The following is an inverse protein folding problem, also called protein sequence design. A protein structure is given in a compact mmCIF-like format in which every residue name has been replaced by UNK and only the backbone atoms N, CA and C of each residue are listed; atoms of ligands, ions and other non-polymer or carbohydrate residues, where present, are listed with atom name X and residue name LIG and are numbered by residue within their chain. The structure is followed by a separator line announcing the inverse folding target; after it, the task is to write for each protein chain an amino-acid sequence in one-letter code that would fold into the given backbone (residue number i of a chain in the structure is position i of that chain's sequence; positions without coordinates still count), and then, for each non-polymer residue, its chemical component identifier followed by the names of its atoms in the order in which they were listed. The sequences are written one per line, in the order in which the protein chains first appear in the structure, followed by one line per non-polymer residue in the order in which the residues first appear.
data_IF_140922264910
#
_entry.id   IF_140922264910
#
_cell.length_a   1.000
_cell.length_b   1.000
_cell.length_c   1.000
_cell.angle_alpha   90.00
_cell.angle_beta   90.00
_cell.angle_gamma   90.00
#
_symmetry.space_group_name_H-M   'P 1'
#
loop_
_entity.id
_entity.type
_entity.pdbx_description
1 polymer ?
#
# COMPACT_ATOMS: atom_id res chain seq x y z
N UNK A 1 -15.72 -17.06 -13.05
CA UNK A 1 -15.70 -16.96 -11.76
C UNK A 1 -14.41 -15.68 -11.74
N UNK A 2 -14.65 -14.76 -10.66
CA UNK A 2 -13.60 -13.52 -10.58
C UNK A 2 -12.47 -13.32 -9.59
N UNK A 3 -11.76 -13.15 -9.59
CA UNK A 3 -10.71 -13.48 -8.70
C UNK A 3 -9.74 -12.54 -8.20
N UNK A 4 -9.94 -11.27 -6.95
CA UNK A 4 -9.82 -10.34 -6.44
C UNK A 4 -8.17 -10.42 -5.24
N UNK A 5 -7.30 -9.50 -5.52
CA UNK A 5 -6.33 -10.07 -4.39
C UNK A 5 -6.15 -8.57 -3.57
N UNK A 6 -6.28 -8.42 -2.50
CA UNK A 6 -5.72 -8.00 -1.43
C UNK A 6 -4.29 -7.61 -0.97
N UNK A 7 -4.10 -6.45 -0.98
CA UNK A 7 -2.67 -6.34 -0.17
C UNK A 7 -2.06 -5.12 0.78
N UNK A 8 -1.46 -5.65 1.74
CA UNK A 8 -1.40 -4.76 2.97
C UNK A 8 -0.85 -3.74 3.07
N UNK A 9 -0.92 -2.87 3.32
CA UNK A 9 0.52 -1.67 4.02
C UNK A 9 1.43 -2.82 4.43
N UNK A 10 2.65 -2.05 5.03
CA UNK A 10 4.05 -3.02 5.67
C UNK A 10 5.47 -2.36 4.55
N UNK A 11 5.34 -1.10 4.19
CA UNK A 11 6.37 -0.10 4.01
C UNK A 11 7.29 -1.40 3.42
N UNK A 12 8.80 -1.42 3.70
CA UNK A 12 9.60 -2.19 3.16
C UNK A 12 9.08 -3.87 3.04
N UNK A 13 8.66 -4.36 3.60
CA UNK A 13 8.23 -5.78 3.74
C UNK A 13 7.11 -5.96 2.86
N UNK A 14 6.15 -4.55 2.38
CA UNK A 14 5.71 -5.48 0.79
C UNK A 14 6.13 -5.36 -0.01
N UNK A 15 7.65 -5.72 -0.34
CA UNK A 15 8.24 -6.54 -1.43
C UNK A 15 7.76 -7.80 -1.34
N UNK A 16 7.57 -8.90 -0.42
CA UNK A 16 6.75 -9.97 -0.22
C UNK A 16 5.59 -10.28 -1.44
N UNK A 17 5.11 -9.02 -1.44
CA UNK A 17 3.68 -9.13 -2.47
C UNK A 17 4.36 -9.44 -3.77
N UNK A 18 5.50 -9.03 -4.28
CA UNK A 18 6.00 -9.32 -5.98
C UNK A 18 5.97 -10.66 -5.68
N UNK A 19 6.75 -11.60 -4.74
CA UNK A 19 6.32 -12.90 -4.70
C UNK A 19 5.43 -13.52 -4.96
N UNK A 20 3.93 -12.84 -4.26
CA UNK A 20 3.17 -13.89 -4.42
C UNK A 20 2.58 -13.35 -6.09
N UNK A 21 2.67 -12.46 -6.44
CA UNK A 21 1.83 -11.92 -7.70
C UNK A 21 2.90 -12.58 -8.63
N UNK A 22 4.40 -13.01 -8.60
CA UNK A 22 4.64 -13.77 -9.44
C UNK A 22 4.31 -15.16 -9.03
N UNK A 23 3.92 -16.05 -8.03
CA UNK A 23 3.13 -16.67 -8.22
C UNK A 23 2.43 -17.12 -9.22
N UNK A 24 1.66 -16.32 -8.93
CA UNK A 24 0.31 -16.16 -9.44
C UNK A 24 0.40 -16.19 -11.42
N UNK A 25 1.47 -15.57 -11.28
CA UNK A 25 1.83 -15.62 -12.90
C UNK A 25 2.08 -16.93 -13.88
N UNK A 26 3.35 -17.51 -12.89
CA UNK A 26 3.32 -18.68 -12.95
C UNK A 26 2.67 -19.80 -13.42
N UNK A 27 1.34 -19.60 -12.08
CA UNK A 27 0.37 -20.46 -12.31
C UNK A 27 -0.48 -20.07 -13.37
N UNK A 28 -0.04 -19.13 -13.99
CA UNK A 28 -1.25 -18.69 -14.93
C UNK A 28 -2.40 -18.41 -14.31
N UNK A 29 -2.70 -17.58 -12.93
CA UNK A 29 -3.71 -17.14 -12.53
C UNK A 29 -3.83 -15.27 -12.71
N UNK A 30 -5.16 -15.75 -13.24
CA UNK A 30 -5.36 -14.42 -13.89
C UNK A 30 -6.20 -13.64 -12.43
N UNK A 31 -5.87 -12.01 -12.26
CA UNK A 31 -6.97 -11.12 -11.38
C UNK A 31 -7.54 -10.46 -12.30
N UNK A 32 -8.52 -10.46 -11.55
CA UNK A 32 -10.02 -9.07 -11.86
C UNK A 32 -9.99 -7.96 -11.23
N UNK A 33 -9.79 -8.04 -10.41
CA UNK A 33 -9.72 -6.67 -9.37
C UNK A 33 -8.20 -6.79 -8.15
N UNK A 34 -7.84 -5.67 -7.85
CA UNK A 34 -6.83 -5.22 -6.92
C UNK A 34 -7.47 -4.54 -5.86
N UNK A 35 -6.96 -4.89 -4.49
CA UNK A 35 -7.35 -3.57 -3.05
C UNK A 35 -6.50 -3.39 -2.48
N UNK A 36 -5.57 -2.63 -2.29
CA UNK A 36 -4.48 -2.19 -1.46
C UNK A 36 -4.38 -1.18 -0.50
N UNK A 37 -3.59 -0.87 0.36
CA UNK A 37 -2.97 -0.01 1.06
C UNK A 37 -1.24 0.17 1.31
N UNK A 38 -1.17 1.64 1.63
CA UNK A 38 0.27 1.84 1.48
C UNK A 38 1.27 1.01 0.31
N UNK A 39 1.84 0.90 0.50
CA UNK A 39 3.35 -0.54 0.16
C UNK A 39 2.07 -1.28 -1.03
N UNK A 40 1.14 -1.72 -0.38
CA UNK A 40 0.17 -2.96 -1.26
C UNK A 40 -0.92 -2.13 -2.24
N UNK A 41 -1.16 -1.00 -1.86
CA UNK A 41 -1.29 0.05 -2.83
C UNK A 41 -0.74 0.54 -4.47
N UNK A 42 1.03 0.38 -3.90
CA UNK A 42 1.52 1.30 -4.54
C UNK A 42 2.36 0.10 -5.72
N UNK A 43 2.35 -1.33 -5.17
CA UNK A 43 2.96 -2.82 -5.71
C UNK A 43 1.36 -2.85 -6.69
N UNK A 44 0.14 -3.06 -6.04
CA UNK A 44 -0.72 -2.96 -7.03
C UNK A 44 -1.00 -2.10 -8.08
N UNK A 45 -0.73 -0.81 -8.04
CA UNK A 45 -0.89 0.10 -9.24
C UNK A 45 -0.28 0.09 -9.70
N UNK A 46 1.14 -0.11 -10.08
CA UNK A 46 2.25 -1.19 -10.75
C UNK A 46 2.05 -2.18 -11.55
N UNK A 47 1.61 -3.23 -10.94
CA UNK A 47 0.75 -4.23 -11.34
C UNK A 47 -0.14 -3.73 -12.38
N UNK A 48 -1.11 -3.38 -11.68
CA UNK A 48 -2.38 -3.14 -12.50
C UNK A 48 -2.13 -2.10 -13.81
N UNK A 49 -0.80 -1.53 -13.60
CA UNK A 49 -0.85 -0.82 -15.18
C UNK A 49 -0.52 -1.97 -16.03
N UNK A 50 0.32 -3.08 -15.68
CA UNK A 50 0.89 -4.15 -16.48
C UNK A 50 2.48 -4.55 -16.66
N UNK A 51 3.00 -3.68 -15.72
CA UNK A 51 4.80 -4.22 -15.02
C UNK A 51 4.43 -5.95 -14.70
N UNK A 52 5.76 -6.44 -14.75
CA UNK A 52 6.08 -7.20 -14.25
C UNK A 52 6.52 -7.02 -12.72
N UNK A 53 6.31 -8.30 -11.85
CA UNK A 53 6.48 -8.16 -10.54
C UNK A 53 8.22 -8.30 -10.62
N UNK A 54 9.30 -9.05 -11.33
CA UNK A 54 10.48 -8.92 -11.27
C UNK A 54 11.02 -7.26 -11.81
N UNK A 55 10.37 -6.54 -12.73
CA UNK A 55 10.53 -5.27 -13.19
C UNK A 55 10.19 -4.38 -12.14
N UNK A 56 9.47 -4.42 -11.10
CA UNK A 56 8.83 -3.63 -10.13
C UNK A 56 9.95 -3.98 -9.39
N UNK A 57 10.44 -5.19 -8.88
CA UNK A 57 11.03 -5.34 -7.72
C UNK A 57 12.74 -4.67 -8.12
N UNK A 58 13.27 -4.89 -9.46
CA UNK A 58 14.46 -4.61 -9.90
C UNK A 58 14.70 -2.92 -9.81
N UNK A 59 13.52 -2.55 -10.18
CA UNK A 59 13.26 -0.91 -9.99
C UNK A 59 13.32 -0.50 -8.55
N UNK A 60 12.93 -1.01 -7.56
CA UNK A 60 12.46 -0.91 -6.32
C UNK A 60 13.79 -1.04 -5.75
N UNK A 61 14.77 -1.72 -6.26
CA UNK A 61 16.47 -1.99 -5.37
C UNK A 61 17.06 -1.16 -5.88
N UNK A 62 17.09 -1.05 -7.62
CA UNK A 62 18.11 0.28 -8.34
C UNK A 62 17.95 1.72 -8.22
N UNK A 63 16.53 1.83 -7.87
CA UNK A 63 15.70 3.23 -7.54
C UNK A 63 16.98 4.22 -6.44
N UNK A 64 16.96 5.00 -6.36
CA UNK A 64 17.26 6.20 -5.38
C UNK A 64 16.39 6.22 -4.30
N UNK A 65 14.77 5.62 -4.63
CA UNK A 65 13.81 5.28 -3.35
C UNK A 65 14.40 4.57 -2.53
N UNK A 66 15.03 3.27 -2.84
CA UNK A 66 15.29 2.09 -1.92
C UNK A 66 16.56 2.04 -1.08
N UNK A 67 17.51 3.37 -2.05
CA UNK A 67 18.88 3.84 -1.41
C UNK A 67 18.18 5.12 -0.50
N UNK A 68 17.26 5.39 -0.55
CA UNK A 68 16.69 6.55 0.49
C UNK A 68 15.62 5.77 1.64
N UNK A 69 14.88 5.15 1.67
CA UNK A 69 14.41 3.91 2.34
C UNK A 69 15.54 3.02 3.46
N UNK A 70 16.31 2.79 2.71
CA UNK A 70 17.05 2.01 3.58
C UNK A 70 17.85 2.80 4.87
N UNK A 71 18.20 4.42 5.18
CA UNK A 71 17.94 4.97 6.27
C UNK A 71 16.78 5.17 7.16
N UNK A 72 16.01 4.98 6.71
CA UNK A 72 14.85 5.21 6.96
C UNK A 72 14.51 4.64 8.86
N UNK A 73 15.30 3.69 8.94
CA UNK A 73 15.81 3.29 10.31
C UNK A 73 16.35 4.75 11.01
N UNK A 74 16.78 5.39 10.70
CA UNK A 74 17.31 7.28 11.36
C UNK A 74 16.68 8.06 10.18
N UNK A 75 15.67 8.71 11.85
CA UNK A 75 14.62 9.69 11.28
C UNK A 75 15.47 11.04 10.76
N UNK A 76 16.36 11.08 9.42
CA UNK A 76 16.74 12.35 9.02
C UNK A 76 16.85 11.86 7.47
N UNK A 77 15.90 10.85 7.24
CA UNK A 77 16.11 10.96 5.56
C UNK A 77 14.25 10.40 5.55
N UNK A 78 13.90 12.07 5.17
CA UNK A 78 12.76 12.39 4.31
C UNK A 78 12.73 11.91 3.50
N UNK A 79 12.01 10.61 3.38
CA UNK A 79 11.38 10.04 2.09
C UNK A 79 10.09 11.26 1.34
N UNK A 80 11.04 12.31 0.33
CA UNK A 80 10.27 13.60 0.08
C UNK A 80 8.77 12.69 -0.55
N UNK A 81 7.83 13.19 -0.13
CA UNK A 81 6.75 12.47 -1.24
C UNK A 81 6.89 13.35 -2.36
N UNK A 82 7.41 14.22 -2.87
CA UNK A 82 7.56 14.57 -4.11
C UNK A 82 8.42 13.49 -5.21
N UNK A 83 9.20 13.13 -4.21
CA UNK A 83 10.12 11.77 -5.30
C UNK A 83 9.13 10.60 -5.43
N UNK A 84 8.21 10.38 -4.32
CA UNK A 84 7.26 9.26 -4.48
C UNK A 84 6.71 9.46 -5.56
N UNK A 85 5.82 10.64 -5.74
CA UNK A 85 5.14 10.85 -6.71
C UNK A 85 5.69 10.40 -8.33
N UNK A 86 7.22 11.58 -8.59
CA UNK A 86 7.85 10.98 -9.71
C UNK A 86 8.47 10.00 -10.22
N UNK A 87 8.22 8.69 -9.13
CA UNK A 87 8.43 7.38 -9.12
C UNK A 87 6.96 7.11 -9.71
N UNK A 88 5.99 7.59 -9.20
CA UNK A 88 4.84 6.81 -9.54
C UNK A 88 4.76 7.45 -10.92
N UNK A 89 5.01 8.62 -11.45
CA UNK A 89 4.49 9.20 -12.68
C UNK A 89 5.04 8.37 -13.90
N UNK A 90 6.70 8.25 -13.56
CA UNK A 90 7.49 7.23 -14.34
C UNK A 90 6.21 5.76 -14.82
N UNK A 91 5.85 5.29 -14.07
CA UNK A 91 5.45 4.18 -14.61
C UNK A 91 3.94 3.98 -14.96
N UNK A 92 2.99 5.40 -14.09
CA UNK A 92 1.95 5.56 -14.53
C UNK A 92 1.34 7.12 -15.00
N UNK A 93 2.17 7.26 -16.35
CA UNK A 93 2.28 9.17 -16.67
C UNK A 93 0.50 9.49 -17.28
N UNK A 94 -0.22 8.41 -17.05
CA UNK A 94 -1.64 9.13 -17.33
C UNK A 94 -2.51 9.34 -16.16
N UNK A 95 -1.93 9.07 -14.62
CA UNK A 95 -2.40 9.10 -13.30
C UNK A 95 -3.67 9.07 -13.14
N UNK A 96 -4.60 8.09 -14.23
CA UNK A 96 -5.71 7.96 -13.55
C UNK A 96 -6.14 6.29 -13.50
N UNK A 97 -6.72 6.35 -12.60
CA UNK A 97 -7.22 5.01 -12.35
C UNK A 97 -7.71 4.48 -13.51
N UNK A 98 -8.80 4.83 -14.07
CA UNK A 98 -9.39 4.29 -15.54
C UNK A 98 -8.24 3.87 -16.86
N UNK A 99 -6.83 4.49 -16.26
CA UNK A 99 -5.61 4.03 -17.61
C UNK A 99 -5.00 2.38 -17.03
N UNK A 100 -5.85 2.12 -15.44
CA UNK A 100 -4.98 0.77 -15.46
C UNK A 100 -5.99 -0.22 -16.17
N UNK A 101 -4.84 -1.38 -16.67
CA UNK A 101 -5.38 -2.37 -16.94
C UNK A 101 -6.40 -3.83 -16.33
N UNK A 102 -5.88 -3.90 -14.58
CA UNK A 102 -6.45 -4.60 -13.90
C UNK A 102 -7.26 -2.91 -12.72
N UNK A 103 -8.85 -3.30 -12.83
CA UNK A 103 -9.25 -2.51 -11.49
C UNK A 103 -8.60 -2.25 -9.82
N UNK A 104 -8.07 -1.07 -10.29
CA UNK A 104 -7.45 -0.93 -8.44
C UNK A 104 -8.34 -0.36 -7.41
N UNK A 105 -8.71 -0.51 -6.02
CA UNK A 105 -8.98 0.34 -5.39
C UNK A 105 -7.83 0.65 -4.38
N UNK A 106 -7.51 1.74 -3.60
CA UNK A 106 -6.47 2.31 -3.08
C UNK A 106 -7.08 2.69 -1.65
N UNK A 107 -6.84 2.13 -0.16
CA UNK A 107 -7.18 2.91 0.83
C UNK A 107 -6.57 3.60 1.40
N UNK A 108 -7.15 5.12 2.17
CA UNK A 108 -6.40 5.62 3.29
C UNK A 108 -7.11 6.06 4.12
N UNK A 109 -7.34 6.68 5.18
CA UNK A 109 -7.70 7.03 6.54
C UNK A 109 -7.64 8.62 6.65
N UNK A 110 -9.27 8.94 5.97
CA UNK A 110 -9.71 10.17 6.68
C UNK A 110 -9.54 10.56 7.49
N UNK A 111 -8.92 11.48 8.30
CA UNK A 111 -8.57 11.93 9.31
C UNK A 111 -9.32 12.81 10.16
N UNK A 112 -9.84 14.10 8.72
CA UNK A 112 -10.77 14.59 9.50
C UNK A 112 -12.44 13.69 9.60
N UNK A 113 -12.83 13.00 9.26
CA UNK A 113 -13.82 12.32 9.34
C UNK A 113 -13.77 10.72 10.43
N UNK A 114 -12.19 10.73 10.45
CA UNK A 114 -12.48 9.36 11.26
C UNK A 114 -12.73 8.21 10.76
N UNK A 115 -12.81 7.95 9.43
CA UNK A 115 -12.66 6.92 8.52
C UNK A 115 -12.14 6.34 7.45
N UNK A 116 -12.60 5.30 7.25
CA UNK A 116 -11.65 4.53 5.69
C UNK A 116 -12.27 5.29 4.55
N UNK A 117 -11.62 5.49 3.90
CA UNK A 117 -11.99 5.85 2.56
C UNK A 117 -11.07 4.78 1.21
N UNK A 118 -11.93 4.88 0.40
CA UNK A 118 -11.57 3.87 -0.93
C UNK A 118 -11.62 4.46 -1.86
N UNK A 119 -10.74 4.49 -2.77
CA UNK A 119 -10.51 5.36 -3.88
C UNK A 119 -10.30 4.32 -5.19
N UNK A 120 -11.08 4.53 -6.02
CA UNK A 120 -11.45 3.76 -7.11
C UNK A 120 -11.12 4.31 -8.65
N UNK A 121 -11.45 5.62 -8.91
CA UNK A 121 -11.49 6.70 -9.72
C UNK A 121 -10.74 8.08 -9.95
N UNK A 122 -10.59 8.61 -11.01
CA UNK A 122 -10.10 9.44 -10.98
C UNK A 122 -8.74 9.49 -11.07
N UNK A 123 -8.06 10.66 -10.28
CA UNK A 123 -6.52 10.67 -10.29
C UNK A 123 -5.96 10.30 -9.14
N UNK A 124 -4.84 9.06 -9.77
CA UNK A 124 -4.13 8.27 -9.15
C UNK A 124 -3.47 8.02 -8.40
N UNK A 125 -2.12 9.11 -8.39
CA UNK A 125 -1.32 10.21 -7.86
C UNK A 125 -1.62 10.51 -6.37
N UNK A 126 -2.15 11.33 -6.35
CA UNK A 126 -2.58 12.11 -5.42
C UNK A 126 -3.32 10.94 -3.98
N UNK A 127 -4.09 10.27 -4.47
CA UNK A 127 -4.46 8.72 -3.90
C UNK A 127 -3.53 8.04 -3.24
N UNK A 128 -2.75 7.68 -3.74
CA UNK A 128 -1.49 6.41 -4.19
C UNK A 128 -0.48 7.38 -2.64
N UNK A 129 -0.62 8.76 -2.59
CA UNK A 129 0.34 9.50 -2.06
C UNK A 129 -0.27 9.62 -0.55
N UNK A 130 -1.68 9.71 -0.17
CA UNK A 130 -2.67 9.86 0.78
C UNK A 130 -2.44 8.04 1.18
N UNK A 131 -2.78 7.20 0.57
CA UNK A 131 -2.50 5.80 0.87
C UNK A 131 -0.83 5.31 1.81
N UNK A 132 0.19 5.92 1.62
CA UNK A 132 1.38 6.39 1.60
C UNK A 132 2.04 7.15 2.70
N UNK A 133 1.40 7.91 3.54
CA UNK A 133 1.58 9.01 4.22
C UNK A 133 1.64 8.65 5.85
N UNK A 134 2.50 7.94 5.84
CA UNK A 134 2.44 7.45 7.24
C UNK A 134 2.61 8.52 8.22
N UNK A 135 1.88 8.76 9.35
CA UNK A 135 1.55 10.01 10.42
C UNK A 135 2.95 9.96 11.11
N UNK A 136 3.55 10.86 11.58
CA UNK A 136 4.63 11.54 12.16
C UNK A 136 6.04 10.93 11.22
N UNK A 137 5.84 10.70 9.95
CA UNK A 137 6.68 10.49 9.05
C UNK A 137 6.45 11.57 7.56
N UNK A 138 5.22 12.13 7.60
CA UNK A 138 4.58 12.98 6.62
C UNK A 138 3.67 13.72 6.98
N UNK A 139 3.58 14.89 6.45
CA UNK A 139 2.36 15.44 6.46
C UNK A 139 1.29 15.36 5.86
N UNK A 140 0.19 15.56 6.32
CA UNK A 140 -1.19 14.89 5.85
C UNK A 140 -1.12 15.64 4.59
N UNK A 141 -1.72 14.29 3.87
CA UNK A 141 -2.57 14.94 2.26
C UNK A 141 -3.76 15.36 2.04
N UNK A 142 -4.26 16.70 1.30
CA UNK A 142 -5.10 16.91 1.43
C UNK A 142 -6.00 16.97 -0.26
N UNK A 143 -7.35 16.49 -0.13
CA UNK A 143 -7.68 15.87 -1.28
C UNK A 143 -9.22 16.32 -0.81
N UNK A 144 -9.67 17.47 -2.11
CA UNK A 144 -11.61 17.62 -2.05
C UNK A 144 -11.96 17.64 -0.04
N UNK A 145 -10.86 18.72 0.37
CA UNK A 145 -11.57 19.43 1.54
C UNK A 145 -11.26 18.93 2.47
N UNK A 146 -10.86 17.64 2.20
CA UNK A 146 -10.22 16.44 3.80
C UNK A 146 -8.60 16.42 3.81
N UNK A 147 -8.16 15.69 4.92
CA UNK A 147 -6.87 15.16 5.39
C UNK A 147 -6.82 13.83 5.19
N UNK A 148 -5.79 13.13 4.61
CA UNK A 148 -5.73 11.90 4.65
C UNK A 148 -4.30 11.49 4.92
N UNK A 149 -4.40 10.69 5.66
CA UNK A 149 -3.03 9.73 6.06
C UNK A 149 -3.16 8.66 5.42
N UNK A 150 -2.02 7.17 5.87
CA UNK A 150 -1.65 5.87 5.56
C UNK A 150 -3.20 5.12 6.04
N UNK A 151 -3.97 4.64 4.87
CA UNK A 151 -4.58 3.75 5.18
C UNK A 151 -4.41 2.39 5.95
N UNK A 152 -3.76 2.03 6.38
CA UNK A 152 -3.30 1.02 7.57
C UNK A 152 -3.92 1.27 9.10
N UNK A 153 -4.06 2.50 9.24
CA UNK A 153 -4.73 2.79 10.57
C UNK A 153 -6.08 2.90 10.52
N UNK A 154 -6.79 2.31 9.67
CA UNK A 154 -7.88 2.53 9.64
C UNK A 154 -8.06 0.89 8.76
N UNK A 155 -7.66 0.42 7.98
CA UNK A 155 -8.01 -0.66 6.97
C UNK A 155 -6.69 -1.08 6.11
N UNK A 156 -5.96 -1.87 7.37
CA UNK A 156 -4.44 -2.32 6.24
C UNK A 156 -4.66 -3.57 5.86
N UNK A 157 -5.87 -3.87 5.38
CA UNK A 157 -5.89 -5.17 4.36
C UNK A 157 -7.63 -4.64 4.08
N UNK A 158 -7.29 -3.84 2.58
CA UNK A 158 -8.74 -3.16 2.45
C UNK A 158 -9.50 -4.45 1.67
N UNK A 159 -10.23 -5.27 2.26
CA UNK A 159 -10.94 -6.61 1.43
C UNK A 159 -12.89 -6.05 1.44
N UNK A 160 -13.25 -5.38 2.13
CA UNK A 160 -14.58 -5.12 2.03
C UNK A 160 -14.90 -4.38 0.79
N UNK A 161 -13.85 -3.70 0.22
CA UNK A 161 -14.11 -2.60 -0.78
C UNK A 161 -14.72 -3.15 -2.22
N UNK A 162 -13.86 -5.07 -2.56
CA UNK A 162 -14.01 -5.72 -3.36
C UNK A 162 -14.61 -6.84 -3.47
N UNK A 163 -14.95 -7.26 -2.01
CA UNK A 163 -15.37 -8.59 -1.78
C UNK A 163 -16.49 -9.00 -2.56
N UNK A 164 -17.54 -8.37 -2.78
CA UNK A 164 -18.87 -8.16 -3.41
C UNK A 164 -18.65 -8.62 -5.03
N UNK A 165 -17.19 -8.00 -5.30
CA UNK A 165 -17.25 -8.39 -7.08
C UNK A 165 -16.58 -9.56 -7.53
N UNK A 166 -15.90 -9.95 -6.50
CA UNK A 166 -15.10 -11.17 -6.78
C UNK A 166 -15.83 -12.67 -5.79
N UNK A 167 -15.91 -13.77 -6.73
CA UNK A 167 -15.75 -15.14 -5.97
C UNK A 167 -15.24 -15.15 -4.98
N UNK A 168 -13.85 -15.27 -5.38
CA UNK A 168 -12.51 -15.27 -4.38
C UNK A 168 -11.75 -14.18 -4.53
N UNK A 169 -11.63 -13.93 -2.73
CA UNK A 169 -10.20 -13.29 -2.68
C UNK A 169 -8.93 -14.02 -1.99
N UNK A 170 -7.93 -13.42 -2.34
CA UNK A 170 -6.42 -13.80 -1.92
C UNK A 170 -6.57 -12.71 -1.10
N UNK A 171 -6.10 -12.87 0.19
CA UNK A 171 -5.38 -12.14 1.02
C UNK A 171 -3.81 -11.67 1.75
N UNK A 172 -3.02 -11.17 0.95
CA UNK A 172 -1.71 -11.13 1.52
C UNK A 172 -1.26 -10.09 1.99
N UNK A 173 -1.11 -10.81 3.67
CA UNK A 173 -0.31 -9.65 4.56
C UNK A 173 1.25 -10.25 4.86
N UNK A 174 1.52 -8.95 4.89
CA UNK A 174 2.92 -8.56 5.03
C UNK A 174 3.82 -8.20 6.73
N UNK A 175 2.98 -7.98 7.10
CA UNK A 175 3.01 -7.03 8.56
C UNK A 175 2.97 -8.17 10.20
N UNK A 176 3.95 -9.22 9.55
CA UNK A 176 4.22 -10.52 11.15
C UNK A 176 4.85 -9.89 12.27
N UNK A 177 4.50 -9.91 13.12
CA UNK A 177 4.65 -8.98 14.72
C UNK A 177 5.76 -10.42 14.76
N UNK A 178 6.96 -10.20 15.06
CA UNK A 178 8.18 -11.14 15.94
C UNK A 178 7.59 -10.87 17.34
N UNK A 179 8.02 -12.17 17.91
CA UNK A 179 7.88 -12.42 19.41
C UNK A 179 8.85 -11.82 20.26
N UNK A 180 10.44 -11.50 19.38
CA UNK A 180 11.39 -10.99 19.95
C UNK A 180 11.53 -9.26 19.47
N UNK A 181 10.65 -8.58 20.80
CA UNK A 181 10.58 -7.32 20.83
C UNK A 181 11.38 -6.48 21.91
N UNK A 182 12.68 -5.81 21.47
CA UNK A 182 13.44 -4.94 22.38
C UNK A 182 13.17 -3.36 22.33
N UNK A 183 12.45 -3.25 23.99
CA UNK A 183 11.91 -2.09 24.54
C UNK A 183 12.94 -1.29 24.87
N UNK A 184 14.27 -1.04 24.25
CA UNK A 184 15.19 -0.03 24.57
C UNK A 184 14.80 1.14 24.25
N UNK A 185 14.14 1.52 23.92
CA UNK A 185 13.76 3.38 23.15
C UNK A 185 12.54 3.40 23.09
N UNK A 186 11.98 4.39 23.18
CA UNK A 186 10.99 5.03 23.29
C UNK A 186 10.20 4.98 21.61
N UNK A 187 11.56 5.27 20.79
CA UNK A 187 10.56 5.15 18.87
C UNK A 187 10.00 3.67 19.24
N UNK A 188 11.31 2.42 19.20
CA UNK A 188 10.66 1.20 19.29
C UNK A 188 9.21 0.70 19.71
N UNK A 189 9.47 1.36 20.61
CA UNK A 189 7.86 1.32 21.68
C UNK A 189 6.34 1.56 20.56
N UNK A 190 6.68 3.53 20.15
CA UNK A 190 5.93 4.09 19.89
C UNK A 190 5.80 2.95 18.06
N UNK A 191 7.14 2.63 17.15
CA UNK A 191 6.66 2.08 15.73
C UNK A 191 6.22 0.51 16.10
N UNK A 192 6.09 -0.31 17.26
CA UNK A 192 5.56 -1.26 17.44
C UNK A 192 4.10 -1.01 18.02
N UNK A 193 4.17 -0.23 18.88
CA UNK A 193 2.31 -0.18 19.22
C UNK A 193 1.57 0.48 17.64
N UNK A 194 2.26 1.84 16.81
CA UNK A 194 1.38 1.86 15.86
C UNK A 194 1.35 0.18 14.49
N UNK A 195 2.18 -0.33 14.64
CA UNK A 195 2.51 -1.78 13.85
C UNK A 195 1.29 -2.59 14.63
N UNK A 196 1.22 -2.68 16.01
CA UNK A 196 -0.03 -3.66 16.86
C UNK A 196 -1.62 -3.08 16.04
N UNK A 197 -1.71 -1.63 16.42
CA UNK A 197 -3.01 -1.15 16.12
C UNK A 197 -3.25 -0.92 14.49
N UNK A 198 -2.01 -1.09 13.28
CA UNK A 198 -2.24 -1.74 12.16
C UNK A 198 -2.73 -2.51 12.08
N UNK A 199 -2.11 -3.89 12.26
CA UNK A 199 -2.67 -5.18 12.60
C UNK A 199 -4.01 -5.60 12.97
N UNK A 200 -4.11 -4.82 13.80
CA UNK A 200 -5.98 -4.97 14.36
C UNK A 200 -6.95 -4.77 13.52
N UNK A 201 -6.38 -3.46 12.41
CA UNK A 201 -7.61 -3.01 11.92
C UNK A 201 -8.07 -3.99 10.24
N UNK A 202 -7.50 -4.94 10.13
CA UNK A 202 -7.29 -5.50 8.98
C UNK A 202 -9.01 -6.05 8.85
N UNK A 203 -9.81 -5.72 7.95
CA UNK A 203 -11.33 -6.72 7.59
C UNK A 203 -10.97 -7.85 7.23
N UNK A 204 -10.39 -8.10 5.98
CA UNK A 204 -10.35 -9.85 6.08
C UNK A 204 -10.60 -10.85 7.36
N UNK A 205 -10.14 -10.30 8.58
CA UNK A 205 -10.70 -11.08 9.54
C UNK A 205 -11.88 -11.18 10.35
N UNK A 206 -12.65 -10.14 9.66
CA UNK A 206 -14.13 -9.88 10.30
C UNK A 206 -15.34 -10.67 9.24
N UNK A 207 -15.22 -11.63 8.64
CA UNK A 207 -16.17 -12.14 7.83
C UNK A 207 -16.95 -13.19 8.48
#
# INVERSE_FOLDING_TARGET
MKLGIVLSGGGARGISHLGVLKALEEFHVKLDCISGTSVGALIGAFYSQGYAPEEILNDILTSRFYRSVRPAWRWTGLLNMESLRDVILKYIPHNEFESLKIPLVVAATDISHGKAEYFSSGELIPRLLASCCVPAVFSPVQLNGALYVDGGIMDNLPAKPIRQQCDFLIGVHCNFLSDGFDARNFRSVVERSLMMAINGTSTFSKG
#
